data_IF_775840549824
#
_entry.id   IF_775840549824
#
_cell.length_a   1.000
_cell.length_b   1.000
_cell.length_c   1.000
_cell.angle_alpha   90.00
_cell.angle_beta   90.00
_cell.angle_gamma   90.00
#
_symmetry.space_group_name_H-M   'P 1'
#
loop_
_entity.id
_entity.type
_entity.pdbx_description
1 polymer ?
#
# COMPACT_ATOMS: atom_id res chain seq x y z
N UNK A 1 4.35 12.40 -1.58
CA UNK A 1 3.39 12.50 -0.32
C UNK A 1 3.61 11.51 0.66
N UNK A 2 3.31 12.06 1.91
CA UNK A 2 3.99 11.49 3.00
C UNK A 2 3.17 10.03 3.52
N UNK A 3 3.33 9.17 3.86
CA UNK A 3 2.80 8.37 3.94
C UNK A 3 2.44 8.16 5.68
N UNK A 4 1.21 7.97 5.84
CA UNK A 4 1.17 7.59 7.77
C UNK A 4 -0.15 6.91 7.67
N UNK A 5 -0.77 6.50 9.08
CA UNK A 5 -1.51 5.78 9.46
C UNK A 5 -3.09 6.75 9.20
N UNK A 6 -3.89 5.97 8.56
CA UNK A 6 -5.34 6.65 7.72
C UNK A 6 -4.69 7.17 6.08
N UNK A 7 -3.71 7.08 5.47
CA UNK A 7 -3.50 7.40 4.37
C UNK A 7 -4.20 5.87 3.40
N UNK A 8 -4.76 6.32 2.35
CA UNK A 8 -5.70 5.58 1.32
C UNK A 8 -4.75 5.72 0.14
N UNK A 9 -4.39 4.40 -0.78
CA UNK A 9 -3.95 4.31 -1.99
C UNK A 9 -4.54 3.31 -2.71
N UNK A 10 -4.97 3.07 -3.80
CA UNK A 10 -5.35 2.15 -4.86
C UNK A 10 -4.23 1.05 -5.21
N UNK A 11 -4.30 -0.03 -5.26
CA UNK A 11 -3.28 -1.02 -5.75
C UNK A 11 -4.35 -2.04 -6.94
N UNK A 12 -3.40 -2.06 -8.55
CA UNK A 12 -4.19 -3.29 -9.14
C UNK A 12 -3.60 -4.27 -9.12
N UNK A 13 -4.64 -5.81 -8.67
CA UNK A 13 -4.29 -7.02 -8.81
C UNK A 13 -4.46 -7.82 -9.38
N UNK A 14 -3.94 -8.81 -9.94
CA UNK A 14 -4.37 -9.43 -11.48
C UNK A 14 -5.50 -9.61 -11.76
N UNK A 15 -5.77 -9.28 -12.91
CA UNK A 15 -7.38 -9.68 -13.69
C UNK A 15 -7.93 -8.33 -13.66
N UNK A 16 -7.22 -7.33 -13.76
CA UNK A 16 -7.69 -5.98 -13.93
C UNK A 16 -8.38 -4.98 -12.78
N UNK A 17 -8.47 -5.96 -11.70
CA UNK A 17 -9.63 -5.03 -10.59
C UNK A 17 -8.55 -4.21 -10.05
N UNK A 18 -9.03 -2.91 -9.08
CA UNK A 18 -8.14 -2.67 -8.09
C UNK A 18 -8.89 -1.99 -6.54
N UNK A 19 -8.26 -2.62 -6.24
CA UNK A 19 -8.57 -2.35 -4.60
C UNK A 19 -7.99 -1.49 -3.50
N UNK A 20 -8.76 -0.06 -2.90
CA UNK A 20 -8.76 0.72 -2.40
C UNK A 20 -7.91 -0.14 -0.77
N UNK A 21 -6.88 0.45 -0.17
CA UNK A 21 -6.52 0.13 0.68
C UNK A 21 -5.76 1.43 2.01
N UNK A 22 -6.38 0.77 3.03
CA UNK A 22 -5.79 1.96 4.25
C UNK A 22 -4.33 1.51 4.99
N UNK A 23 -3.80 2.34 5.82
CA UNK A 23 -2.18 2.19 6.07
C UNK A 23 -3.17 2.59 7.31
N UNK A 24 -2.45 1.14 8.18
CA UNK A 24 -2.82 1.03 9.40
C UNK A 24 -1.72 0.84 10.35
N UNK A 25 -0.77 1.05 9.73
CA UNK A 25 0.42 1.74 10.69
C UNK A 25 1.75 1.70 9.86
N UNK A 26 2.80 2.47 10.53
CA UNK A 26 3.87 2.54 9.47
C UNK A 26 5.14 2.16 10.84
N UNK A 27 5.73 1.17 10.35
CA UNK A 27 7.11 0.46 10.83
C UNK A 27 7.85 1.26 10.51
N UNK A 28 9.28 1.72 11.29
CA UNK A 28 10.34 1.98 11.06
C UNK A 28 11.70 1.57 11.07
N UNK A 29 11.14 -0.37 11.39
CA UNK A 29 12.07 -1.12 11.23
C UNK A 29 13.50 -1.13 10.27
N UNK A 30 14.80 -2.01 10.26
CA UNK A 30 15.75 -2.04 9.53
C UNK A 30 15.41 -1.90 7.68
N UNK A 31 14.12 -2.35 7.78
CA UNK A 31 13.77 -1.88 6.58
C UNK A 31 12.08 -1.45 6.73
N UNK A 32 11.74 0.22 6.54
CA UNK A 32 10.56 0.58 6.56
C UNK A 32 9.57 -0.36 6.01
N UNK A 33 8.23 -0.51 6.21
CA UNK A 33 7.40 -0.96 5.89
C UNK A 33 5.63 -0.38 6.37
N UNK A 34 5.18 -0.12 5.76
CA UNK A 34 3.38 -0.40 6.18
C UNK A 34 2.35 -1.18 6.05
N UNK A 35 1.95 -1.63 7.40
CA UNK A 35 0.73 -2.73 7.70
C UNK A 35 -0.61 -2.00 7.08
N UNK A 36 -1.24 -2.89 5.98
CA UNK A 36 -2.08 -1.98 5.09
C UNK A 36 -3.52 -2.92 5.24
N UNK A 37 -4.89 -2.47 4.78
CA UNK A 37 -5.95 -3.38 5.35
C UNK A 37 -6.96 -2.69 3.73
N UNK A 38 -7.46 -3.93 3.37
CA UNK A 38 -8.36 -3.08 2.21
C UNK A 38 -9.45 -2.52 3.00
N UNK A 39 -9.93 -1.47 2.21
CA UNK A 39 -11.43 -0.98 2.65
C UNK A 39 -12.22 -1.50 3.01
N UNK A 40 -12.55 -2.56 2.01
CA UNK A 40 -13.96 -3.27 1.97
C UNK A 40 -14.01 -4.36 3.20
N UNK A 41 -12.82 -4.77 3.79
CA UNK A 41 -12.61 -6.07 4.45
C UNK A 41 -11.52 -6.64 3.95
N UNK A 42 -10.72 -7.24 5.14
CA UNK A 42 -10.17 -8.32 4.31
C UNK A 42 -8.57 -8.79 5.52
N UNK A 43 -7.88 -8.86 5.01
CA UNK A 43 -6.62 -9.64 5.55
C UNK A 43 -5.49 -8.31 5.66
N UNK A 44 -5.04 -8.07 6.88
CA UNK A 44 -4.16 -6.47 6.79
C UNK A 44 -2.71 -7.65 6.23
N UNK A 45 -2.13 -6.46 5.24
CA UNK A 45 -0.70 -6.96 4.66
C UNK A 45 0.00 -6.14 5.34
N UNK A 46 1.54 -6.52 4.92
CA UNK A 46 2.98 -5.61 5.16
C UNK A 46 3.20 -5.11 3.51
N UNK A 47 3.15 -4.32 3.25
CA UNK A 47 4.07 -3.89 2.22
C UNK A 47 5.19 -2.72 2.01
N UNK A 48 6.04 -2.82 1.42
CA UNK A 48 7.31 -2.08 1.48
C UNK A 48 6.91 -0.37 1.24
N UNK A 49 7.27 0.58 1.95
CA UNK A 49 7.40 1.90 2.01
C UNK A 49 7.54 2.57 0.34
N UNK A 50 8.24 1.64 -0.06
CA UNK A 50 8.41 2.07 -1.91
C UNK A 50 7.19 1.64 -2.55
N UNK A 51 6.63 0.37 -2.32
CA UNK A 51 5.28 0.24 -2.90
C UNK A 51 4.33 1.08 -2.58
N UNK A 52 3.90 1.59 -1.52
CA UNK A 52 3.06 2.31 -0.70
C UNK A 52 2.99 4.08 -1.96
N UNK A 53 4.38 4.55 -1.87
CA UNK A 53 5.01 5.62 -2.36
C UNK A 53 4.24 5.44 -3.47
N UNK A 54 4.44 4.52 -4.60
CA UNK A 54 4.43 4.68 -5.57
C UNK A 54 2.71 4.39 -6.06
N UNK A 55 2.56 3.57 -5.30
CA UNK A 55 0.74 3.69 -5.59
C UNK A 55 0.34 4.75 -5.04
N UNK A 56 1.05 5.35 -4.27
CA UNK A 56 0.15 7.03 -4.21
C UNK A 56 0.13 7.90 -5.25
N UNK A 57 1.26 7.97 -6.04
CA UNK A 57 1.78 8.27 -6.72
C UNK A 57 0.96 8.23 -8.28
N UNK A 58 0.51 6.87 -8.12
CA UNK A 58 0.42 6.37 -9.47
C UNK A 58 1.03 6.12 -10.39
N UNK A 59 2.21 5.82 -9.93
CA UNK A 59 3.25 5.33 -10.53
C UNK A 59 3.19 3.89 -11.10
N UNK A 60 3.41 3.12 -11.74
CA UNK A 60 3.58 1.66 -12.50
C UNK A 60 4.42 0.92 -11.72
N UNK A 61 3.94 -0.69 -11.04
CA UNK A 61 5.13 -0.95 -10.47
C UNK A 61 5.80 -1.64 -11.53
N UNK A 62 7.05 -1.44 -11.24
CA UNK A 62 7.60 -2.22 -12.54
C UNK A 62 7.90 -3.62 -12.52
N UNK A 63 7.86 -4.11 -13.80
CA UNK A 63 7.42 -5.51 -14.08
C UNK A 63 8.84 -6.36 -13.66
N UNK A 64 8.14 -7.49 -12.69
CA UNK A 64 9.62 -8.33 -11.86
C UNK A 64 9.77 -9.70 -12.90
#
# INVERSE_FOLDING_TARGET
MAVFPGSTFQRPLPGGQSVTYTVRAVRFGPVPYAEVEPVGGGAREALSMWTVERMQTNQPLPDR
#
